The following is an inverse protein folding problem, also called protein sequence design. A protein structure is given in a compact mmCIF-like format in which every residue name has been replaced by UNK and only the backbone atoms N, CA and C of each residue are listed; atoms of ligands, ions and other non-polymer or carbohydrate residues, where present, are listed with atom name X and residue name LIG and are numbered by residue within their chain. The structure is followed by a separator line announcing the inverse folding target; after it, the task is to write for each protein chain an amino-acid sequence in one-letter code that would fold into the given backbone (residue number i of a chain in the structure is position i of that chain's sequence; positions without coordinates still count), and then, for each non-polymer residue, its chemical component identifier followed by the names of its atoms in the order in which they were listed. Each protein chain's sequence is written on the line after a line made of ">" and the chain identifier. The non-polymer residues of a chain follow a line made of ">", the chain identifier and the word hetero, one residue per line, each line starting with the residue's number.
data_IF_086631547931
#
_entry.id   IF_086631547931
#
_cell.length_a   1.000
_cell.length_b   1.000
_cell.length_c   1.000
_cell.angle_alpha   90.00
_cell.angle_beta   90.00
_cell.angle_gamma   90.00
#
_symmetry.space_group_name_H-M   'P 1'
#
loop_
_entity.id
_entity.type
_entity.pdbx_description
1 polymer ?
#
# COMPACT_ATOMS: atom_id res chain seq x y z
N UNK A 1 -22.37 -3.29 24.42
CA UNK A 1 -22.02 -4.52 23.71
C UNK A 1 -20.26 -4.57 24.03
N UNK A 2 -19.84 -5.86 24.52
CA UNK A 2 -19.04 -6.03 25.09
C UNK A 2 -18.12 -5.81 23.64
N UNK A 3 -16.96 -5.18 23.36
CA UNK A 3 -16.22 -4.85 22.82
C UNK A 3 -14.91 -6.05 22.49
N UNK A 4 -15.24 -6.76 21.54
CA UNK A 4 -13.93 -7.81 21.51
C UNK A 4 -13.68 -8.39 20.21
N UNK A 5 -12.38 -9.04 20.54
CA UNK A 5 -12.36 -9.91 19.14
C UNK A 5 -12.47 -11.26 19.07
N UNK A 6 -13.85 -11.21 18.26
CA UNK A 6 -13.88 -13.14 17.82
C UNK A 6 -13.78 -13.62 16.84
N UNK A 7 -13.03 -15.01 17.10
CA UNK A 7 -12.61 -15.90 16.34
C UNK A 7 -13.52 -16.91 15.73
N UNK A 8 -13.99 -17.03 14.61
CA UNK A 8 -14.96 -18.12 14.36
C UNK A 8 -14.22 -18.69 13.79
N UNK A 9 -13.28 -18.56 12.83
CA UNK A 9 -12.67 -20.01 11.74
C UNK A 9 -11.53 -19.95 11.64
N UNK A 10 -10.18 -19.01 12.73
CA UNK A 10 -9.02 -18.75 13.01
C UNK A 10 -8.64 -19.35 14.46
N UNK A 11 -8.27 -20.53 14.45
CA UNK A 11 -7.42 -20.61 15.73
C UNK A 11 -6.63 -19.89 16.38
N UNK A 12 -7.16 -18.95 17.46
CA UNK A 12 -6.82 -18.04 17.99
C UNK A 12 -4.85 -18.13 18.39
N UNK A 13 -4.76 -19.14 18.92
CA UNK A 13 -2.99 -19.67 19.03
C UNK A 13 -2.01 -20.24 17.83
N UNK A 14 -2.40 -20.15 17.00
CA UNK A 14 -1.91 -20.98 15.04
C UNK A 14 -1.63 -19.60 15.14
N UNK A 15 -0.31 -19.36 14.02
CA UNK A 15 0.20 -18.20 13.36
C UNK A 15 -0.73 -17.23 12.61
N UNK A 16 -2.20 -18.29 11.62
CA UNK A 16 -2.87 -18.02 11.15
C UNK A 16 -3.99 -16.95 12.06
N UNK A 17 -4.57 -17.55 13.56
CA UNK A 17 -4.84 -16.73 13.94
C UNK A 17 -4.73 -15.63 14.89
N UNK A 18 -2.81 -15.67 14.94
CA UNK A 18 -2.24 -14.39 15.11
C UNK A 18 -2.31 -13.09 14.23
N UNK A 19 -2.23 -13.75 13.14
CA UNK A 19 -2.28 -12.88 11.65
C UNK A 19 -4.03 -12.39 12.16
N UNK A 20 -4.59 -13.06 12.29
CA UNK A 20 -6.32 -12.57 12.36
C UNK A 20 -6.22 -11.76 13.30
N UNK A 21 -5.67 -11.68 14.52
CA UNK A 21 -5.31 -11.25 15.73
C UNK A 21 -5.54 -9.92 15.44
N UNK A 22 -3.91 -9.90 14.67
CA UNK A 22 -3.34 -8.11 14.56
C UNK A 22 -4.53 -7.11 13.79
N UNK A 23 -5.40 -7.93 12.70
CA UNK A 23 -5.97 -7.56 11.89
C UNK A 23 -7.17 -6.84 12.91
N UNK A 24 -7.88 -7.78 13.30
CA UNK A 24 -9.37 -7.53 13.91
C UNK A 24 -8.88 -6.86 15.11
N UNK A 25 -7.78 -6.75 15.49
CA UNK A 25 -7.54 -5.68 16.72
C UNK A 25 -6.95 -4.15 16.51
N UNK A 26 -6.82 -4.28 14.84
CA UNK A 26 -6.36 -2.67 14.56
C UNK A 26 -7.72 -2.20 14.20
N UNK A 27 -8.34 -2.79 13.93
CA UNK A 27 -10.37 -2.47 13.77
C UNK A 27 -10.90 -2.12 15.08
N UNK A 28 -10.53 -2.67 16.61
CA UNK A 28 -11.00 -2.38 17.49
C UNK A 28 -10.13 -1.06 18.11
N UNK A 29 -8.90 -0.95 17.53
CA UNK A 29 -7.84 -0.03 18.10
C UNK A 29 -7.94 1.36 16.88
N UNK A 30 -8.24 1.39 15.69
CA UNK A 30 -7.62 2.12 14.66
C UNK A 30 -8.50 3.97 14.91
N UNK A 31 -9.29 3.56 15.52
CA UNK A 31 -10.24 5.30 15.74
C UNK A 31 -9.53 6.04 17.04
N UNK A 32 -9.49 5.37 18.45
CA UNK A 32 -8.86 6.16 19.48
C UNK A 32 -7.31 5.73 19.73
N UNK A 33 -6.47 4.57 19.89
CA UNK A 33 -5.44 4.20 19.79
C UNK A 33 -4.12 4.36 19.05
N UNK A 34 -4.43 3.53 17.95
CA UNK A 34 -3.52 4.09 16.63
C UNK A 34 -3.69 5.00 16.04
N UNK A 35 -4.26 5.81 15.64
CA UNK A 35 -4.52 6.97 15.17
C UNK A 35 -4.83 8.28 16.62
N UNK A 36 -4.30 8.16 17.81
CA UNK A 36 -4.52 8.98 18.83
C UNK A 36 -5.60 9.62 18.85
N UNK A 37 -6.93 9.04 18.91
CA UNK A 37 -8.16 9.71 19.02
C UNK A 37 -8.55 10.48 17.97
N UNK A 38 -7.83 10.19 16.89
CA UNK A 38 -8.54 11.38 15.90
C UNK A 38 -10.03 10.78 14.66
N UNK A 39 -9.95 9.56 15.05
CA UNK A 39 -10.70 8.89 14.01
C UNK A 39 -10.03 8.25 12.96
N UNK A 40 -10.42 7.71 12.28
CA UNK A 40 -10.49 7.19 10.50
C UNK A 40 -10.42 8.64 9.92
N UNK A 41 -9.61 8.94 8.69
CA UNK A 41 -9.41 9.60 7.48
C UNK A 41 -10.53 9.31 6.99
N UNK A 42 -11.75 10.46 6.48
CA UNK A 42 -13.06 10.35 5.81
C UNK A 42 -13.04 9.94 4.70
N UNK A 43 -13.79 8.94 4.14
CA UNK A 43 -13.49 8.24 2.86
C UNK A 43 -12.46 6.92 3.06
N UNK A 44 -11.87 6.69 4.40
CA UNK A 44 -11.18 5.65 4.10
C UNK A 44 -11.92 4.60 5.47
N UNK A 45 -12.03 3.15 4.73
CA UNK A 45 -12.38 1.96 5.82
C UNK A 45 -11.22 1.95 6.57
N UNK A 46 -11.54 0.98 7.39
CA UNK A 46 -10.45 0.54 8.34
C UNK A 46 -9.53 -0.67 7.84
N UNK A 47 -10.47 -1.46 6.87
CA UNK A 47 -9.67 -2.55 6.17
C UNK A 47 -8.31 -1.57 5.53
N UNK A 48 -8.00 -0.19 5.37
CA UNK A 48 -6.67 0.52 4.81
C UNK A 48 -5.80 0.54 5.82
N UNK A 49 -6.56 0.12 6.89
CA UNK A 49 -5.03 0.65 8.62
C UNK A 49 -4.82 -1.25 8.89
N UNK A 50 -6.28 -2.21 8.73
CA UNK A 50 -5.64 -3.27 9.29
C UNK A 50 -4.86 -3.75 8.14
N UNK A 51 -5.39 -4.06 6.64
CA UNK A 51 -4.49 -4.60 5.72
C UNK A 51 -3.18 -4.44 5.23
N UNK A 52 -3.52 -2.70 4.98
CA UNK A 52 -2.86 -2.23 4.55
C UNK A 52 -1.02 -1.85 5.37
N UNK A 53 -1.58 -2.07 6.44
CA UNK A 53 -0.15 -1.33 7.31
C UNK A 53 -0.01 -1.92 8.55
N UNK A 54 -1.12 -2.44 9.50
CA UNK A 54 -0.76 -3.14 10.96
C UNK A 54 -1.15 -4.56 10.40
N UNK A 55 -1.43 -5.16 9.87
CA UNK A 55 -1.67 -6.65 9.81
C UNK A 55 -0.37 -7.42 9.72
N UNK A 56 -0.22 -8.06 10.54
CA UNK A 56 1.12 -8.68 10.86
C UNK A 56 1.20 -9.91 9.76
N UNK A 57 1.58 -10.40 8.95
CA UNK A 57 1.65 -11.66 8.34
C UNK A 57 2.83 -12.81 9.32
N UNK A 58 2.43 -13.85 8.39
CA UNK A 58 3.53 -15.50 9.24
C UNK A 58 4.53 -15.24 8.68
N UNK A 59 4.61 -15.38 7.87
CA UNK A 59 5.78 -15.74 6.63
C UNK A 59 7.06 -14.02 6.39
N UNK A 60 8.17 -14.12 6.65
CA UNK A 60 9.07 -12.99 6.64
C UNK A 60 9.13 -12.68 5.33
N UNK A 61 9.43 -13.69 4.89
CA UNK A 61 9.20 -13.62 2.77
C UNK A 61 8.11 -13.33 2.37
N UNK A 62 6.86 -13.14 2.63
CA UNK A 62 6.03 -12.73 1.96
C UNK A 62 6.72 -10.55 1.21
N UNK A 63 6.59 -10.90 0.25
CA UNK A 63 6.80 -9.16 -0.24
C UNK A 63 5.55 -8.13 -0.08
N UNK A 64 4.99 -8.59 1.64
CA UNK A 64 4.03 -7.12 1.68
C UNK A 64 4.62 -6.35 2.53
N UNK A 65 4.70 -4.75 1.77
CA UNK A 65 4.72 -3.76 2.77
C UNK A 65 3.69 -3.51 4.03
N UNK A 66 4.45 -4.20 4.96
CA UNK A 66 3.99 -3.94 6.12
C UNK A 66 5.08 -4.49 7.58
N UNK A 67 4.89 -4.17 8.99
CA UNK A 67 5.47 -4.27 9.81
C UNK A 67 4.94 -5.59 10.24
N UNK A 68 5.97 -6.29 10.86
CA UNK A 68 5.69 -7.25 12.06
C UNK A 68 5.75 -6.50 13.56
N UNK A 69 4.61 -6.92 14.12
CA UNK A 69 4.77 -6.63 15.64
C UNK A 69 4.22 -7.95 16.42
N UNK A 70 4.35 -9.10 16.00
CA UNK A 70 3.91 -10.47 16.59
C UNK A 70 5.46 -11.20 16.89
N UNK A 71 5.35 -11.57 15.99
CA UNK A 71 6.12 -13.06 15.33
C UNK A 71 7.93 -12.66 15.78
N UNK A 72 8.60 -13.59 16.32
CA UNK A 72 10.04 -13.50 16.86
C UNK A 72 10.55 -14.22 15.50
N UNK A 73 11.46 -13.66 14.56
CA UNK A 73 11.89 -13.97 13.24
C UNK A 73 13.76 -13.92 13.45
N UNK A 74 14.06 -13.78 14.51
CA UNK A 74 15.27 -13.18 14.46
C UNK A 74 16.10 -14.27 13.93
N UNK A 75 17.10 -13.74 12.82
CA UNK A 75 18.32 -15.07 12.34
C UNK A 75 17.10 -15.49 11.02
N UNK A 76 16.27 -15.07 10.32
CA UNK A 76 15.93 -15.55 9.37
C UNK A 76 16.21 -14.69 8.73
N UNK A 77 16.09 -14.78 7.03
CA UNK A 77 16.01 -14.02 6.04
C UNK A 77 15.01 -13.73 5.29
N UNK A 78 14.39 -12.30 5.07
CA UNK A 78 12.99 -12.24 4.89
C UNK A 78 13.07 -10.75 4.57
N UNK A 79 11.96 -9.98 3.89
CA UNK A 79 12.14 -8.58 3.62
C UNK A 79 11.35 -7.42 4.80
N UNK A 80 11.06 -8.01 6.25
CA UNK A 80 10.08 -6.96 7.06
C UNK A 80 11.06 -7.49 7.59
N UNK A 81 10.94 -6.57 9.05
CA UNK A 81 11.39 -6.23 10.86
C UNK A 81 11.27 -8.03 11.08
N UNK A 82 11.88 -8.82 11.61
CA UNK A 82 12.29 -10.13 12.33
C UNK A 82 12.14 -9.88 13.86
N UNK A 83 12.23 -8.71 14.31
CA UNK A 83 12.20 -8.95 15.59
C UNK A 83 10.26 -7.52 16.35
N UNK A 84 9.68 -8.45 16.75
CA UNK A 84 8.26 -7.36 17.16
C UNK A 84 8.57 -6.62 18.28
N UNK A 85 9.64 -6.61 18.90
CA UNK A 85 10.28 -5.16 19.42
C UNK A 85 11.40 -4.48 19.51
N UNK A 86 11.64 -4.36 18.06
CA UNK A 86 12.75 -3.58 17.23
C UNK A 86 11.94 -2.11 17.41
N UNK A 87 10.83 -1.77 17.54
CA UNK A 87 10.41 -0.27 17.51
C UNK A 87 9.86 0.11 18.54
N UNK A 88 10.88 0.45 19.38
CA UNK A 88 10.74 1.80 21.17
C UNK A 88 10.67 2.91 21.13
N UNK A 89 10.94 3.27 19.74
CA UNK A 89 10.33 5.33 19.54
C UNK A 89 10.25 5.86 17.97
N UNK A 90 9.67 6.95 17.99
CA UNK A 90 9.24 7.04 16.48
C UNK A 90 10.58 6.99 16.02
N UNK A 91 11.93 7.15 16.00
CA UNK A 91 12.97 7.18 15.38
C UNK A 91 13.21 6.21 15.06
N UNK A 92 12.98 4.88 15.70
CA UNK A 92 13.72 3.79 15.09
C UNK A 92 13.09 3.14 13.76
N UNK A 93 11.34 3.23 13.75
CA UNK A 93 10.35 3.56 12.95
C UNK A 93 10.99 4.28 11.79
N UNK A 94 11.30 5.43 11.82
CA UNK A 94 11.69 6.33 10.79
C UNK A 94 12.70 6.07 10.26
N UNK A 95 13.87 5.28 11.10
CA UNK A 95 15.00 5.02 10.31
C UNK A 95 14.88 3.69 9.94
N UNK A 96 14.14 2.61 10.25
CA UNK A 96 13.94 1.52 9.37
C UNK A 96 13.19 1.71 7.94
N UNK A 97 11.61 2.55 8.28
CA UNK A 97 11.26 2.43 6.93
C UNK A 97 12.38 3.52 5.78
N UNK A 98 12.99 4.31 5.96
CA UNK A 98 13.49 5.30 5.49
C UNK A 98 14.39 3.95 4.83
N UNK A 99 15.41 3.10 5.68
CA UNK A 99 16.15 1.81 4.88
C UNK A 99 15.35 1.36 3.90
N UNK A 100 14.31 1.03 4.35
CA UNK A 100 12.85 -0.01 3.36
C UNK A 100 13.21 0.70 1.90
N UNK A 101 12.48 2.13 1.89
CA UNK A 101 12.05 2.75 0.59
C UNK A 101 13.64 3.41 -0.16
N UNK A 102 14.64 3.46 0.53
CA UNK A 102 15.98 3.48 -0.01
C UNK A 102 16.69 2.67 -1.24
N UNK A 103 16.32 1.15 -0.62
CA UNK A 103 16.22 -0.16 -1.30
C UNK A 103 15.12 0.12 -2.49
N UNK A 104 14.00 0.00 -2.14
CA UNK A 104 12.94 -0.14 -3.30
C UNK A 104 12.83 1.31 -4.08
N UNK A 105 13.25 2.16 -3.66
CA UNK A 105 13.11 3.00 -4.97
C UNK A 105 14.19 2.91 -5.85
N UNK A 106 15.76 2.42 -5.11
CA UNK A 106 16.90 2.37 -5.96
C UNK A 106 16.59 0.98 -7.31
N UNK A 107 15.81 -0.10 -6.68
CA UNK A 107 15.14 -1.03 -7.45
C UNK A 107 14.65 -0.77 -8.18
N UNK A 108 13.31 -0.01 -7.65
CA UNK A 108 12.49 0.61 -8.83
C UNK A 108 12.85 1.19 -10.15
N UNK A 109 14.37 2.26 -9.83
CA UNK A 109 14.51 3.01 -10.82
C UNK A 109 15.58 2.47 -11.74
N UNK A 110 16.10 0.93 -11.15
CA UNK A 110 17.13 0.64 -11.98
C UNK A 110 15.88 -0.52 -12.73
N UNK A 111 14.80 -0.90 -12.37
CA UNK A 111 13.91 -1.59 -13.38
C UNK A 111 13.05 -0.34 -14.28
N UNK A 112 13.22 0.34 -14.15
CA UNK A 112 12.37 1.29 -15.03
C UNK A 112 13.27 1.83 -15.84
N UNK A 113 14.56 2.32 -15.76
CA UNK A 113 15.94 2.40 -16.58
C UNK A 113 16.01 1.53 -17.53
N UNK A 114 15.91 0.33 -17.12
CA UNK A 114 16.23 -0.70 -17.97
C UNK A 114 14.66 -1.14 -19.27
N UNK A 115 13.34 -0.52 -18.50
CA UNK A 115 12.58 -1.08 -19.44
C UNK A 115 11.78 0.03 -20.13
N UNK A 116 12.94 1.46 -20.20
CA UNK A 116 12.50 2.29 -20.70
C UNK A 116 13.12 2.39 -22.04
N UNK A 117 14.57 1.55 -21.60
CA UNK A 117 15.32 1.34 -23.46
C UNK A 117 14.99 0.02 -23.80
N UNK A 118 13.38 -0.31 -24.16
CA UNK A 118 12.59 -1.26 -24.83
C UNK A 118 11.60 -0.36 -25.50
N UNK A 119 11.39 -1.11 -26.26
CA UNK A 119 10.29 -0.60 -27.69
C UNK A 119 9.31 -0.51 -26.39
N UNK A 120 8.27 -0.12 -27.46
CA UNK A 120 6.85 0.65 -27.63
C UNK A 120 6.04 -0.34 -27.16
N UNK A 121 5.58 -1.70 -27.90
CA UNK A 121 5.03 -2.57 -27.59
C UNK A 121 5.29 -3.23 -26.28
N UNK A 122 6.75 -3.73 -25.74
CA UNK A 122 7.40 -3.91 -24.53
C UNK A 122 6.42 -3.26 -23.53
N UNK A 123 7.17 -1.91 -23.52
CA UNK A 123 6.42 -1.11 -22.82
C UNK A 123 5.12 -1.16 -22.47
N UNK A 124 4.27 -1.07 -23.48
CA UNK A 124 2.47 -0.92 -22.97
C UNK A 124 2.41 -2.36 -22.44
N UNK A 125 3.04 -3.16 -22.82
CA UNK A 125 2.81 -4.83 -22.21
C UNK A 125 3.25 -4.32 -20.91
N UNK A 126 4.63 -3.92 -19.99
CA UNK A 126 4.94 -3.76 -18.97
C UNK A 126 4.30 -2.55 -18.28
N UNK A 127 3.24 -1.68 -18.77
CA UNK A 127 3.09 -0.68 -17.43
C UNK A 127 1.15 -0.61 -17.46
N UNK A 128 0.69 -0.98 -16.34
CA UNK A 128 -0.66 -0.27 -16.61
C UNK A 128 -0.58 1.38 -16.05
N UNK A 129 -1.98 2.03 -16.16
CA UNK A 129 -1.60 2.98 -15.46
C UNK A 129 -3.57 3.12 -14.53
N UNK A 130 -2.67 3.99 -13.44
CA UNK A 130 -3.78 4.28 -12.02
C UNK A 130 -4.60 5.23 -12.33
N UNK A 131 -6.11 5.79 -12.64
CA UNK A 131 -6.27 6.61 -12.99
C UNK A 131 -7.30 6.57 -11.73
N UNK A 132 -8.10 7.69 -11.09
CA UNK A 132 -8.78 8.15 -10.42
C UNK A 132 -10.50 8.59 -10.48
N UNK A 133 -11.24 7.77 -10.07
CA UNK A 133 -12.94 7.99 -10.29
C UNK A 133 -13.66 8.45 -8.96
N UNK A 134 -14.45 9.05 -9.21
CA UNK A 134 -15.69 9.86 -7.92
C UNK A 134 -16.35 8.26 -7.59
N UNK A 135 -16.33 7.46 -6.65
CA UNK A 135 -16.78 6.81 -5.96
C UNK A 135 -18.26 6.62 -5.22
N UNK A 136 -19.36 7.77 -5.69
CA UNK A 136 -20.29 8.50 -5.60
C UNK A 136 -20.94 8.25 -3.66
N UNK A 137 -19.90 7.75 -3.21
CA UNK A 137 -20.32 7.95 -1.99
C UNK A 137 -20.58 9.52 -1.08
N UNK A 138 -21.68 8.87 -0.46
CA UNK A 138 -21.62 10.47 0.59
C UNK A 138 -20.36 10.13 1.50
N UNK A 139 -19.65 11.61 1.14
CA UNK A 139 -18.45 12.28 1.94
C UNK A 139 -19.06 13.12 3.11
N UNK A 140 -18.25 13.38 3.95
CA UNK A 140 -18.20 14.64 5.23
C UNK A 140 -17.35 15.44 4.76
N UNK A 141 -16.29 15.37 3.85
CA UNK A 141 -15.84 16.51 3.10
C UNK A 141 -15.25 16.23 1.90
N UNK A 142 -16.21 16.84 0.89
CA UNK A 142 -16.04 17.14 -0.42
C UNK A 142 -16.74 15.56 -1.30
N UNK A 143 -15.43 14.95 -2.34
CA UNK A 143 -16.11 13.75 -2.68
C UNK A 143 -15.19 12.54 -2.41
N UNK A 144 -15.54 11.64 -2.58
CA UNK A 144 -14.68 10.12 -2.65
C UNK A 144 -14.37 10.20 -4.03
N UNK A 145 -13.21 9.23 -4.03
CA UNK A 145 -12.54 8.88 -5.22
C UNK A 145 -11.67 7.85 -4.88
N UNK A 146 -11.74 6.30 -5.50
CA UNK A 146 -11.21 5.25 -6.08
C UNK A 146 -10.44 5.36 -7.28
N UNK A 147 -9.15 4.50 -6.68
CA UNK A 147 -8.06 3.92 -7.98
C UNK A 147 -9.32 2.80 -8.88
N UNK A 148 -8.52 3.10 -9.95
CA UNK A 148 -8.99 2.01 -11.72
C UNK A 148 -8.02 2.32 -12.44
N UNK A 149 -7.39 0.84 -12.24
CA UNK A 149 -5.99 0.25 -13.01
C UNK A 149 -6.64 -0.12 -14.27
N UNK A 150 -5.55 0.61 -15.19
CA UNK A 150 -6.14 0.04 -16.85
C UNK A 150 -4.91 -0.42 -17.65
N UNK A 151 -4.52 -0.87 -18.68
CA UNK A 151 -3.59 -1.10 -19.52
C UNK A 151 -3.71 0.37 -20.41
N UNK A 152 -1.95 0.87 -20.51
CA UNK A 152 -2.14 2.16 -21.30
C UNK A 152 -2.38 1.58 -22.76
N UNK A 153 -1.99 2.58 -23.43
CA UNK A 153 -2.38 2.72 -25.31
C UNK A 153 -0.97 2.89 -25.71
N UNK A 154 -0.79 2.49 -26.63
CA UNK A 154 0.51 2.68 -28.02
C UNK A 154 1.06 4.02 -27.83
N UNK A 155 -0.04 4.80 -27.83
CA UNK A 155 0.36 6.29 -27.72
C UNK A 155 1.30 6.72 -26.42
N UNK A 156 0.58 6.44 -25.13
CA UNK A 156 1.25 6.58 -24.11
C UNK A 156 2.84 5.87 -23.95
N UNK A 157 2.46 4.48 -24.40
CA UNK A 157 4.39 4.45 -24.40
C UNK A 157 5.08 4.60 -25.41
N UNK A 158 4.85 4.96 -26.14
CA UNK A 158 5.81 5.62 -27.56
C UNK A 158 6.64 6.94 -26.65
N UNK A 159 5.48 7.63 -25.78
CA UNK A 159 6.33 9.23 -25.27
C UNK A 159 6.56 8.49 -23.37
N UNK A 160 6.98 7.52 -23.28
CA UNK A 160 7.92 7.13 -22.28
C UNK A 160 9.41 7.01 -22.57
N UNK A 161 10.07 7.96 -21.98
CA UNK A 161 11.54 8.30 -22.51
C UNK A 161 12.25 8.12 -21.18
N UNK A 162 11.66 8.38 -19.94
CA UNK A 162 12.54 8.89 -18.84
C UNK A 162 11.94 8.48 -17.25
N UNK A 163 12.11 8.41 -16.25
CA UNK A 163 11.23 8.32 -14.99
C UNK A 163 10.14 8.95 -14.70
N UNK A 164 10.31 9.98 -15.42
CA UNK A 164 9.58 11.48 -15.08
C UNK A 164 8.32 10.91 -15.19
N UNK A 165 8.23 10.68 -17.00
CA UNK A 165 7.21 9.86 -17.57
C UNK A 165 6.41 9.22 -16.98
N UNK A 166 6.88 8.04 -16.42
CA UNK A 166 6.32 6.95 -15.52
C UNK A 166 5.33 7.44 -13.90
N UNK A 167 5.92 9.09 -13.67
CA UNK A 167 5.22 9.57 -12.51
C UNK A 167 4.20 10.17 -13.15
N UNK A 168 4.36 11.05 -14.24
CA UNK A 168 3.17 12.08 -14.74
C UNK A 168 2.56 11.45 -15.43
N UNK A 169 2.54 10.30 -15.99
CA UNK A 169 1.33 9.42 -16.49
C UNK A 169 0.97 8.21 -15.42
N UNK A 170 0.63 8.13 -14.27
CA UNK A 170 0.48 7.53 -13.14
C UNK A 170 0.54 6.34 -13.28
N UNK A 171 2.22 5.61 -14.00
CA UNK A 171 2.06 3.86 -14.15
C UNK A 171 2.23 3.44 -12.68
N UNK A 172 1.72 2.19 -13.09
CA UNK A 172 2.20 0.97 -12.49
C UNK A 172 2.45 -0.48 -13.14
N UNK A 173 3.56 -1.10 -12.79
CA UNK A 173 3.70 -2.06 -13.12
C UNK A 173 2.51 -3.25 -13.65
N UNK A 174 2.46 -4.03 -15.16
CA UNK A 174 1.57 -4.30 -15.16
C UNK A 174 0.97 -5.73 -14.46
N UNK A 175 2.36 -6.31 -13.69
CA UNK A 175 2.20 -7.26 -12.77
C UNK A 175 1.84 -6.91 -11.28
N UNK A 176 1.49 -6.31 -11.36
CA UNK A 176 1.06 -5.19 -9.76
C UNK A 176 -0.16 -5.95 -10.12
N UNK A 177 -0.62 -6.65 -9.53
CA UNK A 177 -1.97 -7.69 -8.36
C UNK A 177 -2.36 -6.87 -7.86
N UNK A 178 -3.51 -6.16 -7.26
CA UNK A 178 -4.08 -5.71 -6.72
C UNK A 178 -5.03 -6.11 -5.91
N UNK A 179 -5.92 -7.26 -6.39
CA UNK A 179 -7.01 -7.70 -5.98
C UNK A 179 -6.77 -9.42 -6.95
N UNK A 180 -6.98 -10.42 -6.23
CA UNK A 180 -6.41 -11.75 -6.31
C UNK A 180 -5.35 -11.75 -7.22
N UNK A 181 -6.13 -12.25 -8.56
CA UNK A 181 -4.85 -12.32 -9.90
C UNK A 181 -5.14 -10.66 -11.06
N UNK A 182 -5.96 -10.03 -10.13
CA UNK A 182 -6.57 -8.73 -11.15
C UNK A 182 -5.66 -7.81 -11.21
N UNK A 183 -5.20 -7.07 -12.18
CA UNK A 183 -3.69 -6.79 -12.52
C UNK A 183 -4.84 -4.91 -13.23
N UNK A 184 -6.32 -4.92 -13.61
CA UNK A 184 -7.07 -3.85 -13.74
C UNK A 184 -8.12 -3.76 -13.33
N UNK A 185 -9.01 -2.77 -13.26
CA UNK A 185 -10.37 -2.93 -12.14
C UNK A 185 -10.15 -1.55 -11.30
N UNK A 186 -11.39 -1.91 -10.91
CA UNK A 186 -11.52 -0.61 -10.06
C UNK A 186 -11.41 -0.79 -7.90
N UNK A 187 -9.75 -0.57 -7.60
CA UNK A 187 -9.77 -1.00 -6.43
C UNK A 187 -10.91 0.08 -5.63
N UNK A 188 -12.11 -0.33 -5.08
CA UNK A 188 -13.12 -0.38 -3.92
C UNK A 188 -12.38 0.26 -2.72
N UNK A 189 -13.18 0.71 -1.90
CA UNK A 189 -12.87 1.79 -0.72
C UNK A 189 -13.36 0.26 0.03
N UNK A 190 -12.58 0.23 1.02
CA UNK A 190 -12.89 -0.88 2.16
C UNK A 190 -12.67 -2.66 1.88
N UNK A 191 -11.51 -2.04 0.44
CA UNK A 191 -11.12 -3.62 0.24
C UNK A 191 -10.06 -3.97 0.35
N UNK A 192 -9.54 -5.42 0.58
CA UNK A 192 -8.07 -6.51 0.93
C UNK A 192 -7.16 -6.14 -0.16
N UNK A 193 -6.47 -4.85 0.32
CA UNK A 193 -5.24 -4.91 -0.74
C UNK A 193 -3.84 -4.60 0.09
N UNK A 194 -3.15 -5.44 -1.17
CA UNK A 194 -1.03 -5.18 -0.28
C UNK A 194 -0.74 -4.47 -0.95
N UNK A 195 0.08 -3.88 -0.54
CA UNK A 195 1.49 -3.10 -1.80
C UNK A 195 2.30 -4.22 -1.56
N UNK A 196 2.69 -4.59 -3.07
CA UNK A 196 3.72 -5.70 -2.67
C UNK A 196 4.70 -4.88 -3.43
N UNK A 197 6.33 -5.00 -2.27
CA UNK A 197 7.50 -4.52 -2.32
C UNK A 197 8.03 -4.27 -3.07
N UNK A 198 8.04 -5.52 -4.85
CA UNK A 198 8.77 -5.58 -5.86
C UNK A 198 8.27 -5.39 -7.02
N UNK A 199 6.52 -5.03 -6.71
CA UNK A 199 5.62 -4.28 -7.96
C UNK A 199 5.74 -2.88 -8.01
N UNK A 200 7.09 -2.38 -8.75
CA UNK A 200 7.00 -0.79 -8.67
C UNK A 200 5.46 -0.16 -8.65
N UNK A 201 4.80 1.33 -8.10
CA UNK A 201 3.97 1.76 -8.13
C UNK A 201 4.84 3.32 -8.24
N UNK A 202 4.97 3.62 -9.73
CA UNK A 202 5.73 5.06 -10.04
C UNK A 202 4.37 6.57 -9.71
N UNK A 203 3.42 6.02 -9.75
CA UNK A 203 2.29 6.90 -9.77
C UNK A 203 2.29 7.62 -8.14
N UNK A 204 2.31 9.02 -8.59
CA UNK A 204 2.07 9.88 -7.71
C UNK A 204 1.14 10.72 -7.86
N UNK A 205 -0.62 9.91 -7.60
CA UNK A 205 -1.72 10.32 -7.91
C UNK A 205 -2.17 11.25 -6.60
N UNK A 206 -2.73 12.61 -7.00
CA UNK A 206 -3.08 13.41 -5.55
C UNK A 206 -3.84 13.65 -6.52
N UNK A 207 -5.13 13.63 -5.13
CA UNK A 207 -6.17 13.97 -5.01
C UNK A 207 -6.37 15.52 -4.52
N UNK A 208 -7.54 16.77 -4.97
CA UNK A 208 -7.23 17.76 -3.93
C UNK A 208 -8.66 18.00 -3.46
N UNK A 209 -9.28 16.55 -3.45
CA UNK A 209 -10.64 16.74 -2.76
C UNK A 209 -10.66 15.05 -2.24
N UNK A 210 -10.83 14.72 -1.02
CA UNK A 210 -11.32 13.46 -0.39
C UNK A 210 -9.93 12.20 0.04
N UNK A 211 -10.08 11.39 0.63
CA UNK A 211 -9.38 10.36 1.30
C UNK A 211 -7.94 10.57 0.85
N UNK A 212 -7.07 10.62 -0.32
CA UNK A 212 -6.04 10.65 -0.56
C UNK A 212 -5.38 12.34 -0.42
N UNK A 213 -6.48 13.04 -0.20
CA UNK A 213 -6.11 14.46 -0.11
C UNK A 213 -4.83 14.88 0.75
N UNK A 214 -4.17 15.88 0.08
CA UNK A 214 -3.27 16.58 0.70
C UNK A 214 -3.38 17.60 1.36
N UNK A 215 -2.91 17.70 2.67
CA UNK A 215 -3.81 19.38 3.53
C UNK A 215 -2.17 20.08 2.99
N UNK A 216 -2.63 21.71 2.43
CA UNK A 216 -2.32 22.49 2.17
C UNK A 216 -1.02 23.06 2.77
N UNK A 217 -0.57 22.72 4.05
CA UNK A 217 0.22 23.44 4.84
C UNK A 217 1.27 22.20 5.03
N UNK A 218 1.24 21.35 4.49
CA UNK A 218 2.56 20.57 4.74
C UNK A 218 3.54 20.76 3.88
N UNK A 219 3.98 22.02 3.87
CA UNK A 219 5.23 21.70 3.01
C UNK A 219 6.34 21.04 3.40
N UNK A 220 6.69 20.27 2.19
CA UNK A 220 8.03 19.57 2.46
C UNK A 220 7.63 18.16 3.05
N UNK A 221 7.51 17.06 1.60
CA UNK A 221 7.63 15.81 1.26
C UNK A 221 8.20 15.64 -0.10
N UNK A 222 9.51 15.77 -0.53
CA UNK A 222 9.92 15.27 -1.45
C UNK A 222 11.47 15.02 -0.73
#
# INVERSE_FOLDING_TARGET
>A
MDFGVNMFLAKALDNRGLTTYSHELTHLFDRTVILNNNGRRDGVGGEFYARGIYETYEDVKESILNLNFIFNEKGKDGYRNTDPTRFTKEEDLKKYMGGVFDVLYTLDYLEAKEVLNKDSNTKKQYFNKIEQKEDGRSADTGKHTIDVFKNIDINTANNLHNIKDLIDNDLVVSRYAFQGISTIGEARTNGYYIIDMFKPIFAAIQNNNGASRRYYNEKNCI
#
